data_IF_865436336349
#
_entry.id   IF_865436336349
#
_cell.length_a   1.000
_cell.length_b   1.000
_cell.length_c   1.000
_cell.angle_alpha   90.00
_cell.angle_beta   90.00
_cell.angle_gamma   90.00
#
_symmetry.space_group_name_H-M   'P 1'
#
loop_
_entity.id
_entity.type
_entity.pdbx_description
1 polymer ?
#
# COMPACT_ATOMS: atom_id res chain seq x y z
N UNK A 1 20.09 -37.05 24.13
CA UNK A 1 20.89 -36.33 23.07
C UNK A 1 19.96 -36.07 22.30
N UNK A 2 19.50 -34.63 21.66
CA UNK A 2 18.25 -34.61 20.74
C UNK A 2 19.25 -34.52 19.46
N UNK A 3 18.75 -35.29 18.75
CA UNK A 3 19.24 -35.78 17.32
C UNK A 3 19.52 -34.20 15.94
N UNK A 4 20.77 -34.44 15.46
CA UNK A 4 20.95 -32.98 14.91
C UNK A 4 20.06 -33.31 13.68
N UNK A 5 19.01 -34.38 13.26
CA UNK A 5 17.99 -34.06 12.61
C UNK A 5 16.78 -33.45 13.32
N UNK A 6 16.46 -33.61 14.42
CA UNK A 6 15.46 -33.08 14.78
C UNK A 6 15.30 -31.72 15.13
N UNK A 7 16.30 -31.42 15.42
CA UNK A 7 16.55 -29.38 15.07
C UNK A 7 16.22 -29.10 13.93
N UNK A 8 16.89 -30.13 13.10
CA UNK A 8 16.81 -29.20 11.17
C UNK A 8 15.10 -29.18 11.10
N UNK A 9 14.29 -30.62 11.17
CA UNK A 9 13.21 -30.44 11.29
C UNK A 9 12.48 -29.92 12.05
N UNK A 10 12.57 -29.27 13.21
CA UNK A 10 12.41 -28.12 14.07
C UNK A 10 12.54 -26.78 13.43
N UNK A 11 13.51 -26.36 12.77
CA UNK A 11 14.13 -25.19 12.21
C UNK A 11 13.05 -24.65 10.81
N UNK A 12 12.92 -26.16 10.19
CA UNK A 12 12.61 -25.90 8.61
C UNK A 12 10.95 -25.80 9.13
N UNK A 13 10.52 -26.24 9.90
CA UNK A 13 9.09 -26.34 10.53
C UNK A 13 8.42 -24.90 11.11
N UNK A 14 9.22 -24.34 11.62
CA UNK A 14 9.50 -22.86 12.35
C UNK A 14 9.40 -21.42 10.95
N UNK A 15 10.46 -22.11 10.06
CA UNK A 15 10.78 -21.05 8.78
C UNK A 15 9.48 -21.21 8.12
N UNK A 16 8.75 -22.40 8.04
CA UNK A 16 7.51 -22.38 7.05
C UNK A 16 6.40 -22.06 8.00
N UNK A 17 6.09 -21.97 9.05
CA UNK A 17 4.98 -21.46 9.53
C UNK A 17 5.48 -19.83 9.77
N UNK A 18 6.71 -19.38 10.12
CA UNK A 18 6.85 -18.01 9.75
C UNK A 18 6.52 -16.90 8.74
N UNK A 19 7.04 -18.18 7.77
CA UNK A 19 6.41 -17.66 6.23
C UNK A 19 5.15 -17.26 5.99
N UNK A 20 4.47 -18.57 6.38
CA UNK A 20 3.10 -18.77 6.20
C UNK A 20 2.05 -17.47 7.02
N UNK A 21 2.66 -17.23 8.40
CA UNK A 21 2.21 -15.97 8.97
C UNK A 21 2.51 -15.07 8.01
N UNK A 22 3.77 -14.59 7.85
CA UNK A 22 4.12 -13.62 6.93
C UNK A 22 3.16 -13.41 5.90
N UNK A 23 2.65 -14.36 4.80
CA UNK A 23 1.72 -14.44 3.60
C UNK A 23 0.40 -14.11 3.76
N UNK A 24 -0.25 -14.71 5.41
CA UNK A 24 -1.29 -14.55 5.80
C UNK A 24 -1.92 -12.92 5.92
N UNK A 25 -0.60 -12.38 7.11
CA UNK A 25 -0.94 -10.61 7.17
C UNK A 25 -0.62 -9.93 6.09
N UNK A 26 0.45 -9.88 5.51
CA UNK A 26 0.67 -9.14 3.96
C UNK A 26 -0.46 -9.56 3.21
N UNK A 27 -1.34 -10.29 2.96
CA UNK A 27 -2.62 -10.52 2.25
C UNK A 27 -3.69 -9.64 3.10
N UNK A 28 -4.13 -9.70 4.25
CA UNK A 28 -4.87 -9.46 5.34
C UNK A 28 -4.40 -7.55 4.85
N UNK A 29 -3.41 -6.83 5.40
CA UNK A 29 -2.66 -6.07 5.72
C UNK A 29 -3.30 -5.37 3.84
N UNK A 30 -2.58 -6.10 3.06
CA UNK A 30 -3.36 -5.59 1.33
C UNK A 30 -4.68 -5.23 1.29
N UNK A 31 -5.31 -6.20 1.51
CA UNK A 31 -7.03 -5.58 1.35
C UNK A 31 -7.39 -5.01 2.50
N UNK A 32 -7.20 -4.40 3.65
CA UNK A 32 -7.26 -3.81 4.01
C UNK A 32 -6.63 -2.14 3.51
N UNK A 33 -5.77 -1.84 3.39
CA UNK A 33 -5.22 -0.55 2.58
C UNK A 33 -6.00 -0.75 1.54
N UNK A 34 -6.32 -1.74 0.90
CA UNK A 34 -7.08 -1.63 -0.76
C UNK A 34 -8.19 -0.85 -0.28
N UNK A 35 -9.16 -1.51 0.76
CA UNK A 35 -10.50 -0.70 0.93
C UNK A 35 -10.30 0.65 1.64
N UNK A 36 -9.27 0.93 2.18
CA UNK A 36 -8.91 2.50 2.24
C UNK A 36 -9.32 3.52 1.02
N UNK A 37 -8.38 2.64 0.10
CA UNK A 37 -8.52 3.73 -1.20
C UNK A 37 -9.75 3.35 -2.02
N UNK A 38 -10.45 2.17 -2.37
CA UNK A 38 -11.86 2.11 -2.50
C UNK A 38 -12.61 2.93 -2.33
N UNK A 39 -12.85 2.84 -0.40
CA UNK A 39 -14.00 3.42 0.11
C UNK A 39 -13.47 5.04 0.33
N UNK A 40 -12.50 5.03 -0.07
CA UNK A 40 -11.71 6.94 -0.03
C UNK A 40 -12.19 7.16 1.26
N UNK A 41 -12.07 5.85 2.54
CA UNK A 41 -12.11 6.50 4.10
C UNK A 41 -10.45 7.40 4.65
N UNK A 42 -10.68 8.39 5.47
CA UNK A 42 -9.60 8.52 6.22
C UNK A 42 -8.44 9.50 5.17
N UNK A 43 -9.05 9.59 4.15
CA UNK A 43 -8.10 9.89 2.40
C UNK A 43 -7.72 11.54 3.16
N UNK A 44 -6.50 11.92 2.85
CA UNK A 44 -5.50 13.29 3.33
C UNK A 44 -5.43 14.01 1.89
N UNK A 45 -5.39 13.11 0.84
CA UNK A 45 -4.92 13.69 -0.49
C UNK A 45 -5.88 13.49 -1.50
N UNK A 46 -6.35 14.38 -2.29
CA UNK A 46 -6.90 14.51 -3.69
C UNK A 46 -6.07 14.30 -4.95
N UNK A 47 -6.48 13.79 -5.92
CA UNK A 47 -5.93 13.53 -6.79
C UNK A 47 -7.35 13.61 -8.43
N UNK A 48 -6.52 14.47 -8.98
CA UNK A 48 -7.59 15.43 -10.04
C UNK A 48 -6.96 15.01 -11.37
N UNK A 49 -7.17 13.93 -11.96
CA UNK A 49 -7.08 13.29 -13.57
C UNK A 49 -8.28 14.29 -14.02
N UNK A 50 -7.64 13.98 -15.20
CA UNK A 50 -8.34 14.41 -16.47
C UNK A 50 -9.90 14.48 -16.78
N UNK A 51 -10.06 13.23 -15.92
CA UNK A 51 -11.75 12.84 -16.78
C UNK A 51 -12.13 12.74 -14.52
N UNK A 52 -11.60 13.18 -13.71
CA UNK A 52 -12.31 12.79 -12.26
C UNK A 52 -11.64 12.80 -11.17
N UNK A 53 -11.99 13.01 -10.21
CA UNK A 53 -10.49 12.37 -8.77
C UNK A 53 -10.93 11.62 -8.05
N UNK A 54 -9.78 11.74 -7.64
CA UNK A 54 -9.71 9.93 -6.44
C UNK A 54 -9.00 10.56 -4.82
N UNK A 55 -9.44 10.52 -4.33
CA UNK A 55 -9.01 10.60 -2.68
C UNK A 55 -8.17 9.38 -2.53
N UNK A 56 -6.92 9.66 -1.87
CA UNK A 56 -5.97 8.55 -1.24
C UNK A 56 -5.20 9.00 -0.23
N UNK A 57 -4.16 8.23 0.17
CA UNK A 57 -3.27 8.42 1.84
C UNK A 57 -2.16 8.95 0.76
N UNK A 58 -1.60 10.05 1.55
CA UNK A 58 -0.28 10.37 1.44
C UNK A 58 0.87 9.64 2.29
N UNK A 59 0.80 9.01 3.01
CA UNK A 59 1.65 8.00 3.63
C UNK A 59 1.68 6.51 2.26
N UNK A 60 0.88 6.27 1.87
CA UNK A 60 0.82 4.98 1.21
C UNK A 60 1.69 5.77 0.51
N UNK A 61 0.82 6.78 -0.82
CA UNK A 61 1.87 7.64 -1.64
C UNK A 61 3.21 7.64 -1.71
N UNK A 62 3.74 7.99 -0.38
CA UNK A 62 5.10 8.64 -0.43
C UNK A 62 6.00 6.83 -0.33
N UNK A 63 5.35 5.74 0.41
CA UNK A 63 6.00 4.82 0.29
C UNK A 63 5.96 3.92 -0.89
N UNK A 64 4.76 4.00 -1.63
CA UNK A 64 4.94 3.36 -3.44
C UNK A 64 5.79 4.10 -4.19
N UNK A 65 5.44 5.37 -4.42
CA UNK A 65 5.51 6.62 -5.21
C UNK A 65 6.15 8.37 -4.87
N UNK A 66 7.86 7.56 -4.17
CA UNK A 66 7.79 9.08 -3.48
C UNK A 66 8.10 10.09 -4.21
N UNK A 67 8.22 9.85 -5.14
CA UNK A 67 8.28 11.50 -6.53
C UNK A 67 6.94 12.46 -6.25
N UNK A 68 5.87 11.55 -6.46
CA UNK A 68 4.86 12.35 -6.66
C UNK A 68 4.17 13.20 -5.81
N UNK A 69 4.83 13.23 -4.44
CA UNK A 69 4.58 14.45 -3.45
C UNK A 69 5.57 15.29 -3.34
N UNK A 70 6.70 15.21 -4.34
CA UNK A 70 7.75 16.13 -4.53
C UNK A 70 7.65 17.28 -4.91
N UNK A 71 8.00 18.73 -3.88
CA UNK A 71 7.69 20.03 -3.38
C UNK A 71 5.65 19.97 -2.84
N UNK A 72 5.30 19.36 -2.57
CA UNK A 72 3.99 19.26 -1.72
C UNK A 72 4.01 19.17 -0.13
N UNK A 73 5.77 19.36 0.37
CA UNK A 73 5.84 19.15 1.55
C UNK A 73 5.09 20.59 2.46
N UNK A 74 3.96 20.41 3.29
CA UNK A 74 3.38 21.30 4.09
C UNK A 74 2.60 22.46 3.44
N UNK A 75 2.10 22.74 2.07
CA UNK A 75 1.87 24.02 2.07
C UNK A 75 0.36 23.82 2.03
N UNK A 76 -0.59 23.25 2.01
CA UNK A 76 -2.12 23.30 2.09
C UNK A 76 -2.34 22.18 2.04
N UNK A 77 -3.67 21.70 3.10
CA UNK A 77 -4.42 20.80 3.74
C UNK A 77 -5.71 21.18 2.94
N UNK A 78 -6.13 20.39 2.56
CA UNK A 78 -6.27 18.93 2.23
C UNK A 78 -5.34 19.24 0.63
N UNK A 79 -4.16 18.32 0.46
CA UNK A 79 -3.09 18.15 -0.67
C UNK A 79 -4.06 17.80 -1.86
N UNK A 80 -3.82 18.83 -2.97
CA UNK A 80 -4.73 18.65 -3.86
C UNK A 80 -3.11 18.53 -5.24
N UNK A 81 -3.46 17.59 -6.02
CA UNK A 81 -2.27 17.18 -7.24
C UNK A 81 -3.12 16.42 -8.27
N UNK A 82 -3.08 17.64 -9.11
CA UNK A 82 -3.25 17.16 -10.71
C UNK A 82 -2.36 16.67 -11.46
N UNK A 83 -2.72 15.57 -12.14
CA UNK A 83 -2.44 14.34 -12.83
C UNK A 83 -3.54 14.44 -14.01
N UNK A 84 -3.04 15.77 -15.17
CA UNK A 84 -4.15 15.89 -16.44
C UNK A 84 -4.07 14.52 -17.56
N UNK A 85 -2.63 14.30 -17.32
CA UNK A 85 -2.39 13.25 -18.16
C UNK A 85 -3.10 11.98 -17.92
N UNK A 86 -3.34 11.74 -16.88
CA UNK A 86 -3.93 10.25 -16.23
C UNK A 86 -5.70 10.18 -16.50
N UNK A 87 -6.01 9.45 -16.76
CA UNK A 87 -7.34 8.71 -16.83
C UNK A 87 -7.79 8.44 -15.22
N UNK A 88 -8.91 8.66 -15.13
CA UNK A 88 -9.24 8.12 -13.89
C UNK A 88 -9.21 6.47 -13.09
N UNK A 89 -9.81 6.03 -14.66
CA UNK A 89 -9.72 4.15 -14.44
C UNK A 89 -8.37 3.95 -14.46
N UNK A 90 -7.07 4.08 -15.35
CA UNK A 90 -5.85 3.87 -15.43
C UNK A 90 -5.11 4.55 -13.92
N UNK A 91 -5.67 5.43 -13.52
CA UNK A 91 -5.56 5.72 -12.42
C UNK A 91 -5.51 4.62 -10.79
N UNK A 92 -6.99 4.58 -11.13
CA UNK A 92 -6.99 3.99 -10.05
C UNK A 92 -6.59 2.39 -10.18
N UNK A 93 -6.20 1.70 -11.31
CA UNK A 93 -5.93 0.32 -11.26
C UNK A 93 -4.28 0.52 -11.29
N UNK A 94 -4.38 1.49 -11.15
CA UNK A 94 -2.16 1.67 -10.89
C UNK A 94 -1.98 1.91 -9.39
N UNK A 95 -3.17 2.38 -9.08
CA UNK A 95 -2.84 2.57 -7.41
C UNK A 95 -3.02 1.47 -6.21
N UNK A 96 -4.08 0.36 -7.09
CA UNK A 96 -4.41 -1.05 -6.72
C UNK A 96 -3.11 -1.81 -6.56
#
# INVERSE_FOLDING_TARGET
>A
MITTDATREFQAKERRYKEQLKKCFASALSADLNRLLEEELEADVSLYAGSGSLRAHRAILLARIPHLLYGQKHKNHPIIIHLPEYELPNLRDFLR
#
